data_IF_655949338503
#
_entry.id   IF_655949338503
#
_cell.length_a   1.000
_cell.length_b   1.000
_cell.length_c   1.000
_cell.angle_alpha   90.00
_cell.angle_beta   90.00
_cell.angle_gamma   90.00
#
_symmetry.space_group_name_H-M   'P 1'
#
loop_
_entity.id
_entity.type
_entity.pdbx_description
1 polymer ?
#
# COMPACT_ATOMS: atom_id res chain seq x y z
N UNK A 1 80.88 -19.77 25.18
CA UNK A 1 79.50 -19.24 25.01
C UNK A 1 79.33 -18.45 25.15
N UNK A 2 78.93 -17.50 26.06
CA UNK A 2 78.67 -16.05 25.80
C UNK A 2 78.35 -15.47 24.50
N UNK A 3 79.28 -15.69 23.13
CA UNK A 3 78.24 -15.17 22.14
C UNK A 3 77.96 -15.38 21.63
N UNK A 4 77.76 -17.11 21.76
CA UNK A 4 76.49 -17.90 20.55
C UNK A 4 75.22 -17.56 21.42
N UNK A 5 75.26 -16.92 22.50
CA UNK A 5 73.91 -16.84 23.22
C UNK A 5 73.32 -15.25 23.07
N UNK A 6 74.36 -14.56 22.75
CA UNK A 6 74.06 -12.88 22.17
C UNK A 6 73.79 -13.23 21.28
N UNK A 7 73.79 -13.95 19.82
CA UNK A 7 74.00 -14.44 18.74
C UNK A 7 72.81 -14.49 18.20
N UNK A 8 72.16 -15.67 19.48
CA UNK A 8 71.05 -15.69 19.29
C UNK A 8 70.20 -15.24 20.25
N UNK A 9 70.11 -14.20 20.65
CA UNK A 9 69.08 -13.85 21.48
C UNK A 9 68.97 -12.27 20.97
N UNK A 10 69.96 -12.11 19.75
CA UNK A 10 69.71 -11.05 18.69
C UNK A 10 69.05 -11.47 17.16
N UNK A 11 69.01 -13.00 17.27
CA UNK A 11 68.14 -13.31 15.89
C UNK A 11 66.88 -13.26 16.27
N UNK A 12 66.80 -14.09 17.86
CA UNK A 12 65.09 -13.95 17.95
C UNK A 12 64.34 -12.67 18.47
N UNK A 13 65.41 -11.60 18.91
CA UNK A 13 64.45 -10.21 18.66
C UNK A 13 64.28 -9.49 17.12
N UNK A 14 65.35 -10.30 16.14
CA UNK A 14 65.02 -9.30 14.89
C UNK A 14 63.91 -10.45 14.50
N UNK A 15 62.75 -11.07 15.22
CA UNK A 15 62.13 -12.07 14.33
C UNK A 15 60.57 -11.62 14.86
N UNK A 16 61.15 -11.05 15.79
CA UNK A 16 59.63 -10.30 16.83
C UNK A 16 59.97 -8.99 16.18
N UNK A 17 60.40 -8.28 15.22
CA UNK A 17 59.99 -7.08 14.24
C UNK A 17 59.19 -6.94 13.11
N UNK A 18 58.85 -8.08 12.84
CA UNK A 18 58.07 -7.93 11.62
C UNK A 18 56.23 -8.36 11.75
N UNK A 19 56.13 -7.36 12.82
CA UNK A 19 54.47 -6.99 12.86
C UNK A 19 54.27 -5.61 12.28
N UNK A 20 53.44 -5.76 11.62
CA UNK A 20 52.55 -4.67 11.16
C UNK A 20 53.02 -4.10 9.67
N UNK A 21 52.90 -4.20 8.50
CA UNK A 21 52.86 -3.23 7.52
C UNK A 21 51.51 -4.84 6.65
N UNK A 22 50.82 -5.09 7.21
CA UNK A 22 49.60 -5.65 6.31
C UNK A 22 48.45 -5.49 5.41
N UNK A 23 48.41 -3.87 5.42
CA UNK A 23 47.66 -3.57 4.68
C UNK A 23 47.94 -3.47 2.97
N UNK A 24 49.38 -3.49 2.83
CA UNK A 24 49.00 -4.40 1.40
C UNK A 24 48.33 -5.86 0.69
N UNK A 25 48.01 -6.59 1.89
CA UNK A 25 47.16 -7.14 1.53
C UNK A 25 45.37 -7.24 1.65
N UNK A 26 45.16 -5.84 2.01
CA UNK A 26 43.99 -5.13 1.28
C UNK A 26 44.07 -4.94 -0.01
N UNK A 27 44.01 -5.86 -0.73
CA UNK A 27 43.97 -5.79 -2.60
C UNK A 27 42.44 -4.78 -2.64
N UNK A 28 42.04 -4.18 -2.92
CA UNK A 28 41.08 -3.87 -4.04
C UNK A 28 41.70 -4.53 -4.97
N UNK A 29 40.82 -5.79 -5.47
CA UNK A 29 41.28 -6.26 -6.94
C UNK A 29 41.60 -5.16 -8.13
N UNK A 30 42.56 -5.31 -8.64
CA UNK A 30 43.10 -4.34 -9.69
C UNK A 30 41.97 -4.69 -10.84
N UNK A 31 41.17 -5.79 -11.19
CA UNK A 31 40.55 -5.90 -12.03
C UNK A 31 38.43 -4.92 -11.57
N UNK A 32 38.74 -4.60 -10.12
CA UNK A 32 37.57 -4.34 -9.89
C UNK A 32 37.63 -2.51 -9.05
N UNK A 33 37.80 -1.80 -10.05
CA UNK A 33 38.22 -0.28 -9.41
C UNK A 33 36.46 -0.08 -9.97
N UNK A 34 36.17 -0.61 -10.12
CA UNK A 34 34.64 -0.39 -9.91
C UNK A 34 33.57 -0.95 -9.04
N UNK A 35 34.41 -1.33 -8.20
CA UNK A 35 33.64 -2.32 -6.94
C UNK A 35 34.55 -1.50 -6.08
N UNK A 36 33.58 -0.19 -5.00
CA UNK A 36 33.78 -0.03 -4.01
C UNK A 36 33.82 -0.79 -3.16
N UNK A 37 33.98 -1.07 -2.16
CA UNK A 37 34.05 -1.66 -0.94
C UNK A 37 32.85 -1.22 -0.20
N UNK A 38 32.02 -2.17 0.88
CA UNK A 38 30.76 -1.19 1.45
C UNK A 38 31.20 -0.40 2.60
N UNK A 39 32.41 -0.71 2.97
CA UNK A 39 32.59 0.51 4.07
C UNK A 39 33.63 1.49 3.73
N UNK A 40 34.09 1.45 2.37
CA UNK A 40 34.39 2.63 1.58
C UNK A 40 33.23 3.33 0.88
N UNK A 41 31.96 2.56 0.72
CA UNK A 41 31.09 3.24 0.00
C UNK A 41 30.40 4.64 1.02
N UNK A 42 30.52 3.50 2.42
CA UNK A 42 29.67 4.47 3.55
C UNK A 42 30.43 5.55 4.33
N UNK A 43 31.86 5.84 3.84
CA UNK A 43 32.73 6.18 4.29
C UNK A 43 32.16 7.99 4.58
N UNK A 44 31.55 8.55 3.43
CA UNK A 44 31.54 9.79 2.95
C UNK A 44 29.60 10.05 3.10
N UNK A 45 29.32 11.10 4.18
CA UNK A 45 27.97 11.53 4.32
C UNK A 45 27.27 11.62 3.26
N UNK A 46 27.27 11.74 2.04
CA UNK A 46 26.39 11.57 0.93
C UNK A 46 26.42 10.74 0.37
N UNK A 47 27.03 9.85 1.06
CA UNK A 47 26.85 8.19 0.08
C UNK A 47 25.21 8.09 0.85
N UNK A 48 25.13 7.76 2.31
CA UNK A 48 23.67 7.77 2.86
C UNK A 48 22.72 8.08 2.14
N UNK A 49 22.13 9.36 1.52
CA UNK A 49 21.52 9.77 0.64
C UNK A 49 21.74 9.46 -1.02
N UNK A 50 22.42 9.04 -1.18
CA UNK A 50 23.06 7.93 -2.74
C UNK A 50 22.05 6.77 -3.10
N UNK A 51 22.98 6.23 -1.54
CA UNK A 51 21.91 4.90 -1.62
C UNK A 51 20.55 4.96 -1.60
N UNK A 52 20.20 5.70 -0.74
CA UNK A 52 18.34 5.90 -0.65
C UNK A 52 17.98 6.31 -1.98
N UNK A 53 18.78 7.37 -2.92
CA UNK A 53 18.22 7.65 -4.31
C UNK A 53 18.34 6.43 -4.82
N UNK A 54 18.99 5.71 -5.11
CA UNK A 54 19.65 4.22 -5.44
C UNK A 54 17.84 2.96 -5.65
N UNK A 55 17.44 2.92 -4.33
CA UNK A 55 16.33 2.64 -3.90
C UNK A 55 15.07 2.92 -4.64
N UNK A 56 14.78 4.34 -4.73
CA UNK A 56 14.18 5.36 -5.41
C UNK A 56 13.88 4.36 -7.02
N UNK A 57 15.49 4.97 -7.37
CA UNK A 57 15.53 4.43 -8.86
C UNK A 57 15.48 3.57 -9.42
N UNK A 58 15.44 2.46 -8.30
CA UNK A 58 15.42 0.80 -8.91
C UNK A 58 13.77 0.53 -9.20
N UNK A 59 13.03 1.74 -8.78
CA UNK A 59 11.23 1.96 -9.51
C UNK A 59 11.25 2.39 -11.35
N UNK A 60 12.19 2.96 -11.30
CA UNK A 60 12.69 3.58 -12.49
C UNK A 60 13.77 3.28 -13.50
N UNK A 61 14.67 2.85 -13.23
CA UNK A 61 15.64 2.42 -14.18
C UNK A 61 15.97 0.72 -13.59
N UNK A 62 16.55 0.09 -14.50
CA UNK A 62 16.93 -0.99 -14.73
C UNK A 62 18.82 -1.21 -14.56
N UNK A 63 19.37 -0.28 -14.15
CA UNK A 63 20.95 -0.18 -14.17
C UNK A 63 21.39 1.70 -13.85
N UNK A 64 22.54 1.59 -13.96
CA UNK A 64 23.13 2.99 -13.73
C UNK A 64 23.46 3.64 -15.77
N UNK A 65 23.42 2.66 -16.43
CA UNK A 65 23.08 3.02 -18.19
C UNK A 65 22.26 2.54 -18.45
N UNK A 66 21.02 2.62 -18.08
CA UNK A 66 19.93 1.78 -18.95
C UNK A 66 18.97 2.67 -19.81
N UNK A 67 18.19 1.59 -20.83
CA UNK A 67 18.00 0.45 -20.65
C UNK A 67 19.20 -0.61 -21.16
N UNK A 68 20.01 -0.25 -21.63
CA UNK A 68 21.40 -1.08 -21.74
C UNK A 68 22.47 -0.76 -21.50
N UNK A 69 23.46 -0.98 -20.94
CA UNK A 69 24.73 -1.28 -20.78
C UNK A 69 25.17 -1.79 -19.33
N UNK A 70 24.73 -1.34 -18.31
CA UNK A 70 24.77 -1.63 -16.81
C UNK A 70 24.12 -2.00 -16.25
N UNK A 71 23.43 -3.47 -16.54
CA UNK A 71 22.19 -3.61 -15.82
C UNK A 71 22.08 -3.89 -14.13
N UNK A 72 21.81 -3.51 -13.76
CA UNK A 72 21.61 -4.06 -11.74
C UNK A 72 21.55 -5.65 -11.75
N UNK A 73 20.78 -6.27 -12.41
CA UNK A 73 20.46 -7.87 -12.49
C UNK A 73 20.75 -8.49 -13.81
N UNK A 74 22.46 -9.26 -13.44
CA UNK A 74 22.95 -10.43 -13.41
C UNK A 74 21.65 -11.44 -14.78
N UNK A 75 21.60 -11.82 -15.69
CA UNK A 75 21.64 -13.28 -15.91
C UNK A 75 20.23 -13.17 -16.82
N UNK A 76 19.54 -12.10 -17.03
CA UNK A 76 18.31 -11.76 -17.61
C UNK A 76 18.44 -10.12 -18.51
N UNK A 77 17.37 -10.37 -19.28
CA UNK A 77 17.37 -8.90 -20.32
C UNK A 77 17.11 -7.58 -19.60
N UNK A 78 17.82 -6.58 -19.84
CA UNK A 78 18.45 -5.42 -19.07
C UNK A 78 16.86 -4.84 -18.75
N UNK A 79 16.22 -5.13 -20.48
CA UNK A 79 14.76 -3.80 -20.94
C UNK A 79 13.45 -4.74 -20.16
N UNK A 80 13.92 -5.75 -19.52
CA UNK A 80 12.73 -6.68 -19.36
C UNK A 80 12.62 -6.77 -17.62
N UNK A 81 13.66 -6.13 -17.23
CA UNK A 81 13.64 -5.71 -15.77
C UNK A 81 13.26 -4.77 -14.93
N UNK A 82 12.45 -3.60 -16.00
CA UNK A 82 12.27 -2.52 -15.33
C UNK A 82 11.16 -2.56 -14.59
N UNK A 83 10.70 -2.18 -13.22
CA UNK A 83 10.12 -2.55 -12.49
C UNK A 83 8.79 -2.18 -12.71
N UNK A 84 8.09 -1.08 -13.37
CA UNK A 84 6.93 -0.51 -13.54
C UNK A 84 6.63 -1.08 -15.34
N UNK A 85 7.29 -1.36 -15.74
CA UNK A 85 7.18 -2.08 -17.01
C UNK A 85 6.68 -3.66 -16.76
N UNK A 86 7.54 -4.28 -15.54
CA UNK A 86 6.93 -5.67 -15.01
C UNK A 86 5.79 -6.00 -14.74
N UNK A 87 5.35 -4.82 -13.70
CA UNK A 87 4.39 -4.41 -12.92
C UNK A 87 3.00 -4.47 -14.38
N UNK A 88 3.27 -3.37 -15.10
CA UNK A 88 1.89 -3.02 -16.11
C UNK A 88 1.94 -4.27 -17.16
N UNK A 89 3.06 -5.26 -17.39
CA UNK A 89 2.50 -6.26 -18.23
C UNK A 89 1.60 -7.09 -17.54
N UNK A 90 1.97 -7.20 -16.61
CA UNK A 90 1.36 -8.60 -15.93
C UNK A 90 0.19 -8.42 -15.30
N UNK A 91 -0.40 -7.06 -14.73
CA UNK A 91 -1.61 -6.22 -14.48
C UNK A 91 -2.73 -6.08 -15.58
N UNK A 92 -1.83 -5.80 -16.86
CA UNK A 92 -2.69 -4.77 -18.00
C UNK A 92 -2.93 -6.10 -19.05
N UNK A 93 -1.92 -6.53 -19.97
CA UNK A 93 -1.57 -7.49 -20.31
C UNK A 93 -2.64 -8.95 -20.57
N UNK A 94 -2.43 -9.38 -19.45
CA UNK A 94 -4.00 -10.34 -18.74
C UNK A 94 -5.10 -9.83 -18.54
N UNK A 95 -5.42 -8.78 -19.37
CA UNK A 95 -6.94 -8.14 -19.20
C UNK A 95 -7.46 -7.92 -20.52
N UNK A 96 -8.94 -7.03 -20.29
CA UNK A 96 -9.64 -6.65 -21.46
C UNK A 96 -8.98 -5.20 -21.65
N UNK A 97 -7.95 -4.56 -20.92
CA UNK A 97 -7.40 -3.18 -20.83
C UNK A 97 -6.47 -2.71 -22.21
N UNK A 98 -5.86 -3.64 -22.40
CA UNK A 98 -4.58 -3.77 -23.22
C UNK A 98 -3.86 -4.92 -24.03
N UNK A 99 -3.62 -4.78 -25.51
CA UNK A 99 -2.96 -5.74 -26.11
C UNK A 99 -1.92 -4.95 -27.01
N UNK A 100 -0.52 -5.74 -26.63
CA UNK A 100 0.28 -5.57 -27.54
C UNK A 100 0.94 -5.76 -29.01
N UNK A 101 1.01 -4.86 -30.35
CA UNK A 101 0.99 -5.17 -31.93
C UNK A 101 1.96 -6.21 -32.08
N UNK A 102 3.63 -5.96 -31.50
CA UNK A 102 4.44 -6.79 -31.38
C UNK A 102 4.74 -8.07 -30.72
N UNK A 103 5.54 -8.85 -31.50
CA UNK A 103 6.22 -9.72 -31.11
C UNK A 103 7.32 -9.79 -30.35
N UNK A 104 7.03 -9.99 -28.96
CA UNK A 104 8.90 -10.03 -28.43
C UNK A 104 8.43 -11.41 -27.33
N UNK A 105 9.45 -12.24 -27.54
CA UNK A 105 9.50 -13.39 -26.76
C UNK A 105 8.19 -13.92 -26.10
N UNK A 106 7.89 -14.21 -24.90
CA UNK A 106 6.53 -15.05 -24.35
C UNK A 106 5.51 -13.93 -24.18
N UNK A 107 5.99 -12.45 -24.72
CA UNK A 107 5.03 -11.32 -23.76
C UNK A 107 3.40 -11.56 -24.43
N UNK A 108 3.32 -12.12 -25.59
CA UNK A 108 1.77 -12.69 -25.95
C UNK A 108 1.13 -13.88 -25.05
N UNK A 109 1.85 -14.57 -24.27
CA UNK A 109 1.67 -15.45 -23.14
C UNK A 109 0.50 -14.81 -22.42
N UNK A 110 0.83 -13.46 -21.92
CA UNK A 110 -0.05 -12.66 -21.00
C UNK A 110 -1.56 -12.43 -21.21
N UNK A 111 -1.28 -12.62 -22.80
CA UNK A 111 -3.09 -12.10 -23.95
C UNK A 111 -3.72 -13.24 -23.55
N UNK A 112 -3.36 -14.45 -23.54
CA UNK A 112 -3.86 -15.81 -23.85
C UNK A 112 -4.15 -16.39 -22.53
N UNK A 113 -3.06 -16.09 -21.27
CA UNK A 113 -2.94 -16.41 -20.00
C UNK A 113 -2.34 -17.84 -20.04
N UNK A 114 -1.46 -18.24 -21.41
CA UNK A 114 -0.49 -19.35 -21.27
C UNK A 114 0.90 -19.55 -20.90
N UNK A 115 1.10 -18.43 -19.84
CA UNK A 115 2.69 -18.90 -19.60
C UNK A 115 3.04 -19.96 -18.65
N UNK A 116 3.65 -19.84 -18.90
CA UNK A 116 4.20 -21.12 -17.53
C UNK A 116 5.44 -20.78 -16.83
N UNK A 117 6.16 -21.33 -16.26
CA UNK A 117 7.09 -21.40 -14.86
C UNK A 117 8.98 -20.86 -15.72
N UNK A 118 8.64 -20.98 -17.21
CA UNK A 118 9.71 -20.46 -17.73
C UNK A 118 9.52 -19.21 -18.60
N UNK A 119 9.10 -18.52 -18.24
CA UNK A 119 8.69 -17.30 -18.79
C UNK A 119 9.02 -16.23 -18.71
N UNK A 120 9.82 -15.72 -19.40
CA UNK A 120 11.25 -14.20 -18.95
C UNK A 120 10.92 -12.95 -18.57
N UNK A 121 9.73 -12.78 -19.01
CA UNK A 121 9.08 -11.62 -18.80
C UNK A 121 8.40 -11.95 -16.83
N UNK A 122 7.91 -13.21 -16.67
CA UNK A 122 7.48 -13.30 -15.08
C UNK A 122 8.73 -13.45 -14.14
N UNK A 123 9.97 -14.00 -14.95
CA UNK A 123 11.28 -14.93 -13.97
C UNK A 123 11.71 -12.45 -14.22
N UNK A 124 12.11 -11.94 -15.06
CA UNK A 124 12.16 -10.78 -14.93
C UNK A 124 11.57 -9.99 -13.79
N UNK A 125 10.29 -9.91 -13.74
CA UNK A 125 9.42 -9.16 -12.65
C UNK A 125 9.88 -9.78 -11.13
N UNK A 126 10.13 -10.73 -11.11
CA UNK A 126 10.21 -11.59 -9.93
C UNK A 126 11.81 -11.45 -9.66
N UNK A 127 12.58 -11.33 -10.52
CA UNK A 127 14.17 -11.15 -10.29
C UNK A 127 14.18 -9.76 -9.40
N UNK A 128 13.30 -8.15 -10.33
CA UNK A 128 13.13 -6.80 -10.15
C UNK A 128 12.18 -6.63 -8.64
N UNK A 129 11.73 -7.78 -7.84
CA UNK A 129 10.80 -7.36 -6.83
C UNK A 129 11.68 -7.75 -5.85
N UNK A 130 12.48 -9.00 -6.04
CA UNK A 130 13.55 -9.56 -5.02
C UNK A 130 14.75 -8.99 -4.74
N UNK A 131 14.95 -8.09 -5.95
CA UNK A 131 16.52 -7.32 -5.81
C UNK A 131 16.02 -5.73 -5.26
N UNK A 132 14.80 -5.21 -5.34
CA UNK A 132 14.84 -4.09 -4.67
C UNK A 132 14.84 -4.37 -3.50
N UNK A 133 14.04 -5.47 -2.79
CA UNK A 133 13.66 -5.68 -1.35
C UNK A 133 15.22 -5.82 -0.96
N UNK A 134 15.98 -6.76 -1.53
CA UNK A 134 17.71 -6.96 -1.09
C UNK A 134 18.54 -5.68 -0.45
N UNK A 135 18.31 -4.73 -1.89
CA UNK A 135 18.20 -3.18 -1.70
C UNK A 135 18.15 -2.57 -0.13
N UNK A 136 16.93 -2.40 -0.24
CA UNK A 136 16.29 -2.21 0.87
C UNK A 136 16.70 -2.59 2.39
N UNK A 137 17.00 -4.01 2.31
CA UNK A 137 17.71 -4.48 3.76
C UNK A 137 19.28 -4.17 3.76
N UNK A 138 19.97 -4.15 2.29
CA UNK A 138 20.92 -3.96 2.99
C UNK A 138 21.28 -2.25 3.30
N UNK A 139 20.34 -1.48 2.63
CA UNK A 139 20.38 0.07 2.91
C UNK A 139 20.03 -0.13 5.05
N UNK A 140 19.25 -0.62 5.05
CA UNK A 140 18.61 -0.87 6.38
C UNK A 140 19.83 -1.71 7.16
N UNK A 141 20.40 -2.54 6.98
CA UNK A 141 21.82 -3.37 7.81
C UNK A 141 22.63 -2.24 7.85
N UNK A 142 23.34 -1.45 6.60
CA UNK A 142 24.14 -0.27 6.51
C UNK A 142 24.10 0.66 7.45
N UNK A 143 23.14 1.03 8.09
CA UNK A 143 22.28 1.73 8.72
C UNK A 143 21.96 1.58 10.51
N UNK A 144 22.58 0.57 10.62
CA UNK A 144 21.85 0.15 12.09
C UNK A 144 22.61 1.00 12.78
N UNK A 145 22.48 1.65 13.91
CA UNK A 145 23.38 2.19 14.99
C UNK A 145 24.80 2.13 15.26
N UNK A 146 24.48 0.35 15.06
CA UNK A 146 25.91 -0.02 15.98
C UNK A 146 26.86 0.16 14.23
N UNK A 147 26.40 0.24 13.38
CA UNK A 147 27.52 0.61 11.95
C UNK A 147 27.52 2.08 12.13
N UNK A 148 26.34 2.57 12.67
CA UNK A 148 26.69 4.65 12.56
C UNK A 148 27.33 4.80 13.23
N UNK A 149 27.25 4.12 14.54
CA UNK A 149 28.70 4.48 15.44
C UNK A 149 30.04 3.82 15.25
N UNK A 150 29.99 2.80 14.91
CA UNK A 150 31.28 2.14 14.72
C UNK A 150 31.99 3.46 13.48
N UNK A 151 31.16 4.09 12.62
CA UNK A 151 31.65 4.85 11.21
C UNK A 151 31.93 6.53 12.10
N UNK A 152 30.93 6.46 13.11
CA UNK A 152 31.45 8.07 13.92
C UNK A 152 30.53 9.18 13.05
N UNK A 153 29.76 8.54 12.49
CA UNK A 153 28.02 9.76 12.32
C UNK A 153 27.81 10.60 13.16
N UNK A 154 28.09 11.77 13.08
CA UNK A 154 27.46 12.83 13.98
C UNK A 154 25.83 12.77 14.09
N UNK A 155 25.65 13.36 15.21
CA UNK A 155 23.52 13.35 15.28
C UNK A 155 22.70 14.19 14.50
N UNK A 156 23.31 15.16 13.59
CA UNK A 156 22.16 15.51 12.58
C UNK A 156 22.22 14.70 11.51
N UNK A 157 23.02 13.71 11.18
CA UNK A 157 23.39 13.04 9.82
C UNK A 157 22.68 11.95 10.65
N UNK A 158 22.70 11.04 12.01
CA UNK A 158 22.09 10.12 12.22
C UNK A 158 20.35 10.42 12.30
N UNK A 159 19.87 11.64 12.78
CA UNK A 159 18.44 12.04 12.62
C UNK A 159 17.90 11.91 10.90
N UNK A 160 18.88 12.39 9.97
CA UNK A 160 18.30 12.31 8.48
C UNK A 160 18.47 10.81 8.06
N UNK A 161 19.55 10.25 8.51
CA UNK A 161 19.56 8.39 8.66
C UNK A 161 17.65 7.78 8.55
N UNK A 162 17.58 8.31 10.33
CA UNK A 162 16.24 7.86 10.52
C UNK A 162 15.10 8.02 9.36
N UNK A 163 15.07 8.75 9.08
CA UNK A 163 13.94 9.65 8.18
C UNK A 163 14.38 8.44 6.27
N UNK A 164 15.81 8.44 6.06
CA UNK A 164 16.07 7.32 5.24
C UNK A 164 15.31 6.03 5.57
N UNK A 165 15.93 5.19 6.55
CA UNK A 165 15.32 3.96 6.71
C UNK A 165 13.53 3.79 6.87
N UNK A 166 13.26 5.24 7.22
CA UNK A 166 11.62 4.90 7.15
C UNK A 166 11.17 4.85 5.97
N UNK A 167 11.82 5.70 4.80
CA UNK A 167 11.48 5.83 3.59
C UNK A 167 12.21 3.88 2.72
N UNK A 168 13.14 3.58 3.25
CA UNK A 168 13.15 2.15 2.56
C UNK A 168 12.59 1.02 3.35
N UNK A 169 12.24 1.38 4.74
CA UNK A 169 11.09 -0.14 5.02
C UNK A 169 9.68 0.27 3.97
N UNK A 170 9.34 1.52 3.78
CA UNK A 170 8.02 1.72 2.82
C UNK A 170 8.45 1.42 1.40
N UNK A 171 9.62 1.67 1.17
CA UNK A 171 9.46 0.78 -0.70
C UNK A 171 10.13 -0.32 -0.29
N UNK A 172 10.61 -1.24 0.64
CA UNK A 172 11.08 -2.81 0.85
C UNK A 172 8.85 -3.25 0.86
N UNK A 173 8.33 -2.54 1.71
CA UNK A 173 6.89 -2.83 2.11
C UNK A 173 5.54 -2.79 0.57
N UNK A 174 6.19 -2.06 -0.03
CA UNK A 174 6.03 -1.50 -1.73
C UNK A 174 6.02 -2.87 -2.59
N UNK A 175 7.35 -2.90 -2.40
CA UNK A 175 8.17 -4.10 -3.09
C UNK A 175 7.30 -5.93 -2.83
N UNK A 176 7.17 -5.58 -1.56
CA UNK A 176 6.44 -7.37 -0.61
C UNK A 176 5.31 -7.00 -1.27
N UNK A 177 4.43 -5.67 -1.09
CA UNK A 177 2.96 -5.80 -1.70
C UNK A 177 2.64 -5.98 -3.06
N UNK A 178 3.32 -5.59 -4.08
CA UNK A 178 3.35 -6.08 -5.13
C UNK A 178 3.98 -7.66 -5.74
N UNK A 179 4.77 -8.35 -4.71
CA UNK A 179 5.06 -9.65 -4.69
C UNK A 179 4.33 -10.46 -4.29
N UNK A 180 3.43 -9.83 -3.33
CA UNK A 180 1.95 -10.90 -2.71
C UNK A 180 1.15 -10.56 -3.67
N UNK A 181 0.80 -9.61 -4.29
CA UNK A 181 -0.32 -9.06 -5.32
C UNK A 181 -0.05 -10.29 -6.67
N UNK A 182 1.11 -10.79 -7.20
CA UNK A 182 1.55 -11.05 -8.79
C UNK A 182 1.63 -12.32 -8.59
N UNK A 183 2.72 -12.87 -6.78
CA UNK A 183 2.56 -14.33 -6.17
C UNK A 183 2.04 -15.16 -5.48
N UNK A 184 1.52 -14.27 -4.66
CA UNK A 184 1.12 -14.77 -3.59
C UNK A 184 2.02 -15.34 -2.57
N UNK A 185 1.46 -16.06 -1.52
CA UNK A 185 2.05 -16.50 -0.02
C UNK A 185 3.04 -17.58 -0.81
N UNK A 186 3.96 -17.85 -2.02
CA UNK A 186 5.13 -18.52 -2.34
C UNK A 186 6.59 -17.99 -2.13
N UNK A 187 6.82 -16.98 -1.90
CA UNK A 187 7.82 -15.57 -1.51
C UNK A 187 8.98 -16.17 -0.28
N UNK A 188 10.28 -15.79 -0.64
CA UNK A 188 11.02 -16.10 0.76
C UNK A 188 10.76 -14.45 1.32
N UNK A 189 10.25 -14.37 2.41
CA UNK A 189 10.19 -13.18 3.50
C UNK A 189 11.68 -13.47 4.06
N UNK A 190 12.46 -12.01 3.82
CA UNK A 190 13.86 -11.54 4.01
C UNK A 190 13.88 -10.36 4.42
N UNK A 191 14.26 -9.99 5.19
CA UNK A 191 15.18 -8.60 6.38
C UNK A 191 16.58 -8.67 6.64
N UNK A 192 16.33 -7.07 6.84
CA UNK A 192 17.98 -6.57 7.00
C UNK A 192 18.58 -7.32 8.34
N UNK A 193 17.87 -8.50 8.68
CA UNK A 193 18.01 -9.53 10.35
C UNK A 193 18.63 -10.49 9.74
N UNK A 194 18.49 -11.02 8.60
CA UNK A 194 18.67 -12.50 7.71
C UNK A 194 20.41 -11.93 7.59
N UNK A 195 20.97 -13.10 7.06
CA UNK A 195 22.20 -13.74 6.86
C UNK A 195 22.61 -13.19 5.51
N UNK A 196 23.97 -12.61 5.35
CA UNK A 196 24.24 -12.17 3.72
C UNK A 196 24.62 -13.18 3.13
N UNK A 197 24.70 -14.40 4.17
CA UNK A 197 25.95 -15.53 2.98
C UNK A 197 24.46 -16.28 2.46
N UNK A 198 24.54 -17.66 1.77
CA UNK A 198 23.62 -18.46 0.97
C UNK A 198 22.81 -18.98 1.76
N UNK A 199 21.47 -18.75 2.00
CA UNK A 199 20.59 -19.81 2.81
C UNK A 199 19.15 -19.57 2.04
N UNK A 200 18.51 -20.56 2.19
CA UNK A 200 17.24 -21.05 1.53
C UNK A 200 16.42 -20.12 2.37
N UNK A 201 15.75 -18.59 1.87
CA UNK A 201 14.43 -18.09 2.84
C UNK A 201 13.46 -18.97 3.20
N UNK A 202 13.07 -19.42 4.02
CA UNK A 202 11.76 -20.09 4.72
C UNK A 202 10.20 -18.64 3.24
N UNK A 203 9.43 -20.12 2.59
CA UNK A 203 8.68 -19.60 1.96
C UNK A 203 7.29 -18.91 2.91
N UNK A 204 7.00 -17.72 2.89
CA UNK A 204 6.03 -17.04 3.70
C UNK A 204 4.54 -17.22 2.98
N UNK A 205 3.78 -17.59 3.63
CA UNK A 205 2.13 -17.72 3.52
C UNK A 205 1.52 -16.28 2.96
N UNK A 206 0.92 -16.38 2.69
CA UNK A 206 0.21 -14.64 1.96
C UNK A 206 0.04 -13.77 3.18
N UNK A 207 -0.47 -14.64 4.13
CA UNK A 207 -1.06 -13.96 5.52
C UNK A 207 0.23 -13.35 6.31
N UNK A 208 1.25 -14.18 6.45
CA UNK A 208 2.63 -13.79 6.57
C UNK A 208 3.35 -12.50 6.20
N UNK A 209 3.10 -12.80 4.62
CA UNK A 209 3.81 -11.36 3.89
C UNK A 209 2.83 -10.21 3.97
N UNK A 210 1.42 -10.54 4.03
CA UNK A 210 0.20 -9.46 4.07
C UNK A 210 0.80 -8.68 5.80
N UNK A 211 0.76 -9.56 6.69
CA UNK A 211 0.96 -8.87 7.84
C UNK A 211 2.38 -8.08 8.03
N UNK A 212 3.46 -8.55 7.56
CA UNK A 212 5.02 -8.13 7.34
C UNK A 212 4.84 -6.58 6.92
N UNK A 213 3.93 -6.79 5.69
CA UNK A 213 3.58 -5.57 4.85
C UNK A 213 2.82 -4.47 6.11
N UNK A 214 1.51 -5.02 6.95
CA UNK A 214 1.25 -3.95 7.66
C UNK A 214 1.10 -3.81 8.90
N UNK A 215 2.47 -4.73 9.57
CA UNK A 215 3.00 -4.60 10.63
C UNK A 215 3.51 -3.15 10.86
N UNK A 216 3.08 -2.29 11.63
CA UNK A 216 3.73 -1.21 12.13
C UNK A 216 4.00 -1.02 13.73
N UNK A 217 3.99 -1.83 14.72
CA UNK A 217 4.58 -1.54 15.98
C UNK A 217 4.37 -2.92 16.70
N UNK A 218 5.70 -3.72 17.32
CA UNK A 218 5.27 -4.39 18.19
C UNK A 218 4.52 -4.29 19.53
N UNK A 219 3.83 -3.17 19.86
CA UNK A 219 3.37 -3.41 21.07
C UNK A 219 1.95 -3.46 21.04
N UNK A 220 1.43 -3.59 19.78
CA UNK A 220 0.11 -3.75 19.41
C UNK A 220 -0.59 -5.38 19.02
N UNK A 221 0.20 -6.05 19.80
CA UNK A 221 -0.18 -7.68 19.16
C UNK A 221 -0.60 -8.12 20.71
N UNK A 222 -1.76 -9.48 20.42
CA UNK A 222 -2.46 -10.25 21.48
C UNK A 222 -1.71 -11.69 21.07
N UNK A 223 -1.01 -12.42 21.53
CA UNK A 223 -1.00 -13.99 20.64
C UNK A 223 -2.39 -14.91 21.11
N UNK A 224 -3.10 -15.48 20.09
CA UNK A 224 -4.25 -16.19 20.32
C UNK A 224 -3.93 -17.79 21.28
N UNK A 225 -4.18 -18.38 21.62
CA UNK A 225 -4.29 -19.60 22.47
C UNK A 225 -3.79 -20.68 21.37
N UNK A 226 -3.86 -20.39 20.25
CA UNK A 226 -3.62 -21.52 18.71
C UNK A 226 -2.10 -20.90 18.47
N UNK A 227 -0.98 -19.87 19.02
CA UNK A 227 -0.03 -19.54 18.84
C UNK A 227 0.17 -18.52 17.72
N UNK A 228 -1.29 -18.41 17.43
CA UNK A 228 -1.44 -17.39 15.99
C UNK A 228 -1.27 -15.80 16.59
N UNK A 229 -0.31 -15.05 15.63
CA UNK A 229 -0.41 -13.54 16.58
C UNK A 229 -1.19 -12.67 15.05
N UNK A 230 -2.32 -11.81 15.57
CA UNK A 230 -2.98 -11.19 14.69
C UNK A 230 -2.96 -9.62 15.14
N UNK A 231 -3.74 -8.74 14.34
CA UNK A 231 -3.51 -7.55 14.97
C UNK A 231 -4.99 -7.32 15.79
N UNK A 232 -4.69 -6.64 17.12
CA UNK A 232 -6.13 -6.55 17.36
C UNK A 232 -6.47 -5.06 17.36
N UNK A 233 -7.41 -5.40 17.65
CA UNK A 233 -8.52 -3.92 17.26
C UNK A 233 -8.64 -3.40 19.16
N UNK A 234 -8.08 -2.60 19.45
CA UNK A 234 -7.89 -2.19 20.99
C UNK A 234 -9.68 -2.30 21.36
N UNK A 235 -10.52 -1.22 20.75
CA UNK A 235 -12.07 -1.48 20.53
C UNK A 235 -12.59 -1.41 19.51
N UNK A 236 -13.71 -2.00 19.25
CA UNK A 236 -14.76 -1.81 18.31
C UNK A 236 -15.38 -0.51 18.58
N UNK A 237 -15.46 -0.10 19.39
CA UNK A 237 -16.27 1.49 19.23
C UNK A 237 -15.07 2.47 19.28
N UNK A 238 -15.78 3.13 17.84
CA UNK A 238 -14.88 4.08 17.03
C UNK A 238 -15.69 5.79 17.88
N UNK A 239 -15.42 6.54 17.70
CA UNK A 239 -15.67 8.06 18.04
C UNK A 239 -15.22 9.15 17.17
N UNK A 240 -15.83 9.64 16.52
CA UNK A 240 -15.36 10.86 15.59
C UNK A 240 -16.14 12.59 16.05
N UNK A 241 -14.92 13.21 16.58
CA UNK A 241 -15.44 14.60 17.03
C UNK A 241 -16.18 15.17 15.76
N UNK A 242 -17.35 16.18 15.79
CA UNK A 242 -17.93 16.87 14.59
C UNK A 242 -17.10 18.15 15.55
N UNK A 243 -16.72 19.02 14.60
CA UNK A 243 -16.46 20.30 14.69
C UNK A 243 -17.71 21.46 13.55
N UNK A 244 -18.63 21.77 14.26
CA UNK A 244 -19.54 22.48 13.34
C UNK A 244 -19.21 23.77 12.57
N UNK A 245 -18.04 24.43 12.77
CA UNK A 245 -17.28 25.65 12.01
C UNK A 245 -17.00 24.71 10.65
N UNK A 246 -16.45 23.88 10.93
CA UNK A 246 -15.82 22.68 9.22
C UNK A 246 -17.15 22.68 9.18
N UNK A 247 -18.04 21.41 9.29
CA UNK A 247 -19.42 21.78 8.86
C UNK A 247 -20.13 22.59 8.12
N UNK A 248 -20.58 24.32 8.91
CA UNK A 248 -20.66 24.92 8.55
C UNK A 248 -20.06 25.51 7.35
N UNK A 249 -18.37 25.84 7.11
CA UNK A 249 -18.24 25.84 5.91
C UNK A 249 -17.87 25.67 4.93
N UNK A 250 -18.24 23.79 4.79
CA UNK A 250 -17.32 23.08 4.27
C UNK A 250 -19.00 22.85 3.19
N UNK A 251 -19.93 23.51 4.01
CA UNK A 251 -21.36 23.20 3.55
C UNK A 251 -21.81 21.78 3.63
N UNK A 252 -21.30 20.91 4.67
CA UNK A 252 -21.54 19.61 4.35
C UNK A 252 -23.20 18.99 4.48
N UNK A 253 -23.84 20.61 5.54
CA UNK A 253 -25.55 20.11 5.49
C UNK A 253 -25.98 21.49 5.22
N UNK A 254 -27.15 21.15 4.97
CA UNK A 254 -28.20 22.40 4.80
C UNK A 254 -28.10 23.42 6.10
N UNK A 255 -28.49 24.44 6.03
CA UNK A 255 -28.86 25.49 7.22
C UNK A 255 -30.42 24.71 8.14
N UNK A 256 -31.38 23.92 7.32
CA UNK A 256 -32.25 23.53 8.27
C UNK A 256 -31.58 22.39 8.90
N UNK A 257 -30.81 21.45 8.74
CA UNK A 257 -30.11 20.23 9.27
C UNK A 257 -29.06 20.87 9.98
N UNK A 258 -28.68 22.03 9.74
CA UNK A 258 -27.68 22.18 11.22
C UNK A 258 -27.98 22.81 12.80
N UNK A 259 -29.42 22.04 13.05
CA UNK A 259 -29.54 21.66 14.53
C UNK A 259 -30.01 20.72 14.99
N UNK A 260 -29.69 19.94 14.02
CA UNK A 260 -29.71 18.43 14.21
C UNK A 260 -28.53 17.94 14.01
N UNK A 261 -27.61 18.68 14.26
CA UNK A 261 -25.92 17.95 14.23
C UNK A 261 -25.92 17.51 15.60
N UNK A 262 -24.99 15.84 15.59
CA UNK A 262 -24.12 15.29 16.75
C UNK A 262 -23.19 16.30 17.35
N UNK A 263 -22.49 16.04 17.97
CA UNK A 263 -21.05 16.45 18.63
C UNK A 263 -19.94 15.41 18.16
N UNK A 264 -20.33 14.31 18.10
CA UNK A 264 -19.66 13.04 17.88
C UNK A 264 -20.10 12.20 16.94
N UNK A 265 -19.66 11.10 15.88
CA UNK A 265 -20.13 10.41 15.48
C UNK A 265 -19.82 9.04 16.12
N UNK A 266 -20.78 8.13 16.76
CA UNK A 266 -20.19 6.93 17.38
C UNK A 266 -20.76 5.69 16.57
N UNK A 267 -19.58 4.88 16.97
CA UNK A 267 -20.23 3.43 15.94
C UNK A 267 -19.50 2.27 16.80
N UNK A 268 -20.09 1.02 16.20
CA UNK A 268 -19.28 -0.11 16.35
C UNK A 268 -18.41 -0.78 15.09
N UNK A 269 -17.45 -0.71 15.13
CA UNK A 269 -16.92 -1.41 14.21
C UNK A 269 -17.27 -2.95 13.92
N UNK A 270 -17.54 -3.28 12.42
CA UNK A 270 -18.94 -4.51 12.18
C UNK A 270 -17.68 -5.92 11.86
N UNK A 271 -16.53 -5.87 12.34
CA UNK A 271 -16.11 -6.72 11.45
C UNK A 271 -14.99 -7.47 12.90
N UNK A 272 -14.48 -8.23 13.30
CA UNK A 272 -13.12 -9.38 13.54
C UNK A 272 -11.67 -8.45 13.22
N UNK A 273 -11.97 -8.32 12.45
CA UNK A 273 -10.93 -8.23 11.53
C UNK A 273 -10.61 -6.98 10.63
N UNK A 274 -10.13 -6.13 10.99
CA UNK A 274 -9.27 -4.91 9.93
C UNK A 274 -8.61 -5.06 8.96
N UNK A 275 -9.22 -4.90 7.75
CA UNK A 275 -8.59 -5.24 6.40
C UNK A 275 -7.57 -3.32 6.18
N UNK A 276 -7.12 -3.70 5.16
CA UNK A 276 -6.34 -2.26 4.22
C UNK A 276 -7.55 -1.30 4.16
N UNK A 277 -8.31 -1.85 3.07
CA UNK A 277 -9.63 -1.05 2.86
C UNK A 277 -10.30 -0.46 4.27
N UNK A 278 -10.24 -0.90 5.21
CA UNK A 278 -10.69 -0.39 6.52
C UNK A 278 -10.13 0.66 7.25
N UNK A 279 -8.90 0.88 6.99
CA UNK A 279 -7.82 1.45 7.61
C UNK A 279 -7.58 2.88 6.87
N UNK A 280 -8.10 2.68 5.32
CA UNK A 280 -8.12 3.93 4.35
C UNK A 280 -9.71 4.32 4.50
N UNK A 281 -10.38 3.81 4.94
CA UNK A 281 -11.71 4.85 5.78
C UNK A 281 -11.70 5.47 6.71
N UNK A 282 -11.00 5.05 8.02
CA UNK A 282 -10.56 5.48 9.30
C UNK A 282 -9.59 6.62 8.93
N UNK A 283 -8.46 6.87 8.04
CA UNK A 283 -7.76 7.72 7.93
C UNK A 283 -8.49 8.82 6.80
N UNK A 284 -9.35 8.68 5.98
CA UNK A 284 -9.67 9.47 5.41
C UNK A 284 -11.14 10.24 6.57
N UNK A 285 -11.76 9.30 7.38
CA UNK A 285 -12.61 9.98 8.29
C UNK A 285 -11.56 10.76 8.98
N UNK A 286 -10.05 10.23 9.73
CA UNK A 286 -9.56 11.16 11.03
C UNK A 286 -9.10 12.91 9.60
N UNK A 287 -8.71 12.48 8.97
CA UNK A 287 -8.18 13.93 7.89
C UNK A 287 -8.69 14.51 7.05
N UNK A 288 -9.34 14.22 6.33
CA UNK A 288 -10.91 14.83 5.52
C UNK A 288 -11.42 16.20 6.27
N UNK A 289 -11.90 16.20 7.16
CA UNK A 289 -12.39 17.73 8.22
C UNK A 289 -13.37 17.97 7.18
N UNK A 290 -13.87 17.18 7.30
CA UNK A 290 -15.04 17.21 5.67
C UNK A 290 -15.06 18.29 4.71
N UNK A 291 -13.31 18.19 4.37
CA UNK A 291 -13.44 19.05 3.20
C UNK A 291 -13.91 18.55 1.91
N UNK A 292 -14.25 17.14 1.55
CA UNK A 292 -15.01 16.13 0.74
C UNK A 292 -16.21 15.44 1.19
N UNK A 293 -16.94 15.17 0.69
CA UNK A 293 -18.16 14.37 0.68
C UNK A 293 -17.15 13.21 0.52
N UNK A 294 -17.87 12.65 1.85
CA UNK A 294 -17.74 10.83 2.04
C UNK A 294 -18.71 9.97 1.57
N UNK A 295 -18.72 9.41 0.59
CA UNK A 295 -19.30 8.59 0.12
C UNK A 295 -19.53 7.05 -0.20
N UNK A 296 -20.20 6.04 0.06
CA UNK A 296 -20.58 5.21 -0.27
C UNK A 296 -21.35 4.31 -1.16
N UNK A 297 -20.89 3.51 -1.96
CA UNK A 297 -21.73 3.34 -3.36
C UNK A 297 -23.06 2.00 -2.53
N UNK A 298 -24.06 2.47 -3.17
CA UNK A 298 -25.25 1.60 -2.49
C UNK A 298 -25.73 0.13 -2.98
N UNK A 299 -25.09 -0.09 -3.70
CA UNK A 299 -24.54 -1.44 -3.53
C UNK A 299 -23.32 -2.21 -2.97
N UNK A 300 -22.51 -1.55 -2.07
CA UNK A 300 -22.16 -2.08 -1.00
C UNK A 300 -22.70 -2.87 0.17
N UNK A 301 -22.21 -3.35 0.45
CA UNK A 301 -23.12 -4.47 2.18
C UNK A 301 -22.37 -3.66 3.15
N UNK A 302 -23.24 -3.77 3.99
CA UNK A 302 -22.70 -2.82 5.72
C UNK A 302 -21.83 -4.05 5.82
N UNK A 303 -20.93 -4.74 6.07
CA UNK A 303 -19.28 -5.00 6.33
C UNK A 303 -18.50 -4.06 5.24
N UNK A 304 -18.72 -3.26 4.44
CA UNK A 304 -18.05 -2.57 4.05
C UNK A 304 -17.94 -0.94 4.45
N UNK A 305 -18.85 -0.73 5.57
CA UNK A 305 -19.14 0.72 5.82
C UNK A 305 -18.50 0.58 7.11
N UNK A 306 -18.09 -0.21 7.79
CA UNK A 306 -17.05 -0.20 8.98
C UNK A 306 -17.95 0.23 10.15
N UNK A 307 -19.23 -0.12 10.21
CA UNK A 307 -20.53 0.22 10.96
C UNK A 307 -20.42 1.66 10.81
N UNK A 308 -20.62 2.67 10.18
CA UNK A 308 -21.37 3.96 10.07
C UNK A 308 -22.36 4.05 9.66
N UNK A 309 -23.33 2.85 9.61
CA UNK A 309 -24.67 3.14 8.67
C UNK A 309 -25.62 3.75 9.70
N UNK A 310 -25.58 3.48 10.34
CA UNK A 310 -26.37 5.05 11.78
C UNK A 310 -25.96 6.73 10.97
N UNK A 311 -25.27 6.82 10.15
CA UNK A 311 -25.08 7.92 9.71
C UNK A 311 -24.87 8.27 8.45
N UNK A 312 -25.47 7.40 7.86
CA UNK A 312 -25.55 7.57 6.24
C UNK A 312 -26.58 7.80 5.90
N UNK A 313 -26.40 8.90 4.82
CA UNK A 313 -27.56 9.06 3.82
C UNK A 313 -27.66 8.71 2.33
N UNK A 314 -28.80 8.12 1.93
CA UNK A 314 -28.57 8.11 0.28
C UNK A 314 -29.10 9.28 -0.35
N UNK A 315 -28.02 10.02 -1.45
CA UNK A 315 -28.53 10.84 -2.16
C UNK A 315 -28.75 10.73 -3.47
N UNK A 316 -29.01 9.30 -3.83
CA UNK A 316 -29.02 8.92 -4.96
C UNK A 316 -28.48 7.42 -5.14
N UNK A 317 -27.46 7.30 -6.15
CA UNK A 317 -26.66 6.74 -5.68
C UNK A 317 -25.17 5.92 -5.27
N UNK A 318 -25.42 6.95 -4.54
CA UNK A 318 -24.65 6.90 -2.99
C UNK A 318 -25.38 7.11 -1.50
N UNK A 319 -24.69 7.02 -0.77
CA UNK A 319 -24.83 7.05 0.62
C UNK A 319 -23.82 8.02 1.16
N UNK A 320 -23.77 8.89 1.29
CA UNK A 320 -23.16 10.32 2.40
C UNK A 320 -22.98 10.14 3.53
N UNK A 321 -21.78 10.34 4.33
CA UNK A 321 -21.51 10.11 5.36
C UNK A 321 -21.90 11.78 6.20
N UNK A 322 -23.02 11.63 7.02
CA UNK A 322 -23.46 13.26 7.16
C UNK A 322 -23.62 13.03 8.85
N UNK A 323 -22.91 14.20 9.41
CA UNK A 323 -23.15 14.23 10.94
C UNK A 323 -24.03 14.58 11.84
N UNK A 324 -25.43 13.74 11.00
CA UNK A 324 -26.84 14.28 11.73
C UNK A 324 -26.77 13.23 13.18
N UNK A 325 -27.51 13.74 14.28
CA UNK A 325 -28.28 13.02 15.21
C UNK A 325 -28.67 11.86 14.48
N UNK A 326 -28.34 10.60 14.91
CA UNK A 326 -29.09 9.04 14.07
C UNK A 326 -30.59 8.81 15.08
N UNK A 327 -31.33 8.69 13.81
CA UNK A 327 -32.99 8.58 14.58
C UNK A 327 -33.40 7.29 14.63
N UNK A 328 -33.52 6.81 15.86
CA UNK A 328 -33.49 5.62 16.41
C UNK A 328 -34.75 4.85 16.52
N UNK A 329 -35.65 5.93 15.83
CA UNK A 329 -36.97 5.22 15.83
C UNK A 329 -37.17 4.31 14.40
N UNK A 330 -36.12 4.59 13.63
CA UNK A 330 -36.12 3.73 11.82
C UNK A 330 -35.21 2.31 12.26
N UNK A 331 -35.86 1.35 12.50
CA UNK A 331 -34.97 0.04 12.82
C UNK A 331 -34.15 -0.41 11.59
N UNK A 332 -34.73 0.00 9.71
CA UNK A 332 -33.82 -0.29 8.56
C UNK A 332 -33.24 1.14 8.46
N UNK A 333 -31.56 1.14 9.20
CA UNK A 333 -31.05 1.97 8.61
C UNK A 333 -30.80 2.47 7.23
N UNK A 334 -30.52 1.90 6.93
CA UNK A 334 -30.48 1.21 5.51
C UNK A 334 -31.54 2.13 3.96
N UNK A 335 -32.64 2.43 5.10
CA UNK A 335 -33.50 2.87 4.12
C UNK A 335 -33.73 4.78 3.76
N UNK A 336 -32.12 5.36 5.28
CA UNK A 336 -32.24 6.80 5.16
C UNK A 336 -32.26 7.81 4.17
N UNK A 337 -32.70 8.41 4.17
CA UNK A 337 -32.48 9.60 2.87
C UNK A 337 -32.39 10.85 3.06
N UNK A 338 -31.37 11.80 2.03
CA UNK A 338 -31.34 12.83 2.38
C UNK A 338 -32.26 13.98 1.08
N UNK A 339 -33.73 14.01 1.44
CA UNK A 339 -34.58 13.48 0.53
C UNK A 339 -34.76 14.65 -0.33
N UNK A 340 -34.45 15.83 -0.10
CA UNK A 340 -34.17 16.89 -0.80
C UNK A 340 -33.16 17.28 -1.93
N UNK A 341 -31.85 16.99 -1.27
CA UNK A 341 -30.58 16.43 -2.33
C UNK A 341 -30.94 15.10 -2.71
N UNK A 342 -31.39 14.16 -2.65
CA UNK A 342 -31.74 13.55 -3.34
C UNK A 342 -32.89 13.49 -4.46
N UNK A 343 -34.01 14.16 -4.45
CA UNK A 343 -34.62 14.74 -5.17
C UNK A 343 -34.03 15.22 -6.09
N UNK A 344 -33.18 16.68 -5.68
CA UNK A 344 -32.68 17.14 -6.56
C UNK A 344 -31.61 16.60 -7.79
N UNK A 345 -31.22 15.69 -6.84
CA UNK A 345 -30.13 14.55 -7.66
C UNK A 345 -30.42 13.58 -9.05
N UNK A 346 -31.37 13.02 -8.36
CA UNK A 346 -32.34 11.89 -9.03
C UNK A 346 -33.33 12.75 -10.08
N UNK A 347 -34.28 13.84 -9.76
CA UNK A 347 -34.90 14.48 -10.75
C UNK A 347 -34.57 15.27 -11.33
N UNK A 348 -33.23 15.90 -11.45
CA UNK A 348 -32.78 17.51 -12.14
C UNK A 348 -31.31 17.31 -12.57
N UNK A 349 -30.68 16.16 -11.98
CA UNK A 349 -28.75 15.93 -12.38
C UNK A 349 -28.69 14.80 -13.28
N UNK A 350 -29.33 13.99 -12.91
CA UNK A 350 -29.18 12.23 -12.90
C UNK A 350 -29.72 12.37 -14.87
N UNK A 351 -29.08 11.55 -15.82
CA UNK A 351 -29.60 11.32 -16.67
C UNK A 351 -29.81 9.72 -17.13
N UNK A 352 -31.18 8.75 -17.27
CA UNK A 352 -31.32 7.79 -17.19
C UNK A 352 -31.34 7.85 -18.30
N UNK A 353 -30.89 8.30 -19.45
CA UNK A 353 -30.96 7.71 -21.28
C UNK A 353 -32.07 7.23 -21.59
N UNK A 354 -32.57 6.60 -22.11
CA UNK A 354 -33.81 5.74 -22.99
C UNK A 354 -34.52 4.91 -22.91
N UNK A 355 -34.18 4.00 -21.45
CA UNK A 355 -34.64 3.39 -20.80
C UNK A 355 -36.07 2.80 -20.69
N UNK A 356 -36.74 4.06 -20.53
CA UNK A 356 -38.45 4.02 -20.84
C UNK A 356 -38.66 3.75 -22.20
N UNK A 357 -38.40 3.91 -23.06
CA UNK A 357 -38.40 3.65 -24.54
C UNK A 357 -37.21 3.27 -25.35
N UNK A 358 -36.72 2.28 -24.45
CA UNK A 358 -35.39 1.37 -25.24
C UNK A 358 -36.59 -0.42 -25.54
N UNK A 359 -36.36 -0.49 -26.83
CA UNK A 359 -37.16 -1.65 -27.22
C UNK A 359 -36.06 -2.71 -26.89
N UNK A 360 -34.72 -2.41 -26.82
CA UNK A 360 -33.68 -4.04 -26.20
C UNK A 360 -33.13 -3.43 -24.88
N UNK A 361 -32.88 -3.83 -23.84
CA UNK A 361 -32.32 -4.23 -23.05
C UNK A 361 -31.36 -5.11 -22.95
N UNK A 362 -29.51 -4.57 -22.93
CA UNK A 362 -28.93 -6.06 -22.52
C UNK A 362 -29.19 -6.88 -20.98
N UNK A 363 -28.96 -7.97 -20.72
CA UNK A 363 -29.12 -8.33 -19.69
C UNK A 363 -28.55 -7.87 -18.72
N UNK A 364 -27.31 -6.94 -18.29
CA UNK A 364 -26.69 -6.42 -17.40
C UNK A 364 -27.99 -5.16 -17.00
N UNK A 365 -28.54 -4.41 -18.25
CA UNK A 365 -29.34 -3.41 -17.66
C UNK A 365 -30.53 -3.62 -17.35
N UNK A 366 -30.74 -5.02 -17.22
CA UNK A 366 -32.31 -5.80 -17.38
C UNK A 366 -31.56 -6.03 -15.44
N UNK A 367 -30.63 -7.01 -15.04
CA UNK A 367 -30.56 -7.48 -14.23
C UNK A 367 -29.81 -7.31 -12.95
N UNK A 368 -28.84 -6.32 -13.24
CA UNK A 368 -28.00 -5.28 -12.14
C UNK A 368 -28.69 -3.87 -12.38
N UNK A 369 -28.85 -2.58 -13.18
CA UNK A 369 -28.94 -1.56 -13.30
C UNK A 369 -30.60 -1.41 -12.99
N UNK A 370 -31.51 -1.96 -13.57
CA UNK A 370 -32.93 -1.85 -13.22
C UNK A 370 -33.38 -1.44 -11.80
N UNK A 371 -33.23 -2.83 -11.53
CA UNK A 371 -33.46 -3.14 -9.93
C UNK A 371 -32.92 -2.06 -8.92
N UNK A 372 -31.65 -1.56 -9.19
CA UNK A 372 -31.03 -0.24 -8.48
C UNK A 372 -31.71 0.68 -8.50
N UNK A 373 -31.74 1.03 -10.06
CA UNK A 373 -32.77 2.71 -10.64
C UNK A 373 -34.36 2.48 -9.73
N UNK A 374 -34.57 0.87 -10.15
CA UNK A 374 -36.22 1.23 -9.26
C UNK A 374 -36.46 1.24 -7.92
N UNK A 375 -35.37 0.70 -7.30
CA UNK A 375 -35.04 0.99 -5.38
C UNK A 375 -34.84 2.20 -5.86
N UNK A 376 -34.29 3.14 -6.30
CA UNK A 376 -33.45 4.48 -5.89
C UNK A 376 -34.93 5.62 -6.29
N UNK A 377 -35.74 5.20 -7.23
CA UNK A 377 -36.85 5.95 -7.15
C UNK A 377 -38.06 6.07 -5.73
N UNK A 378 -38.36 4.28 -5.64
CA UNK A 378 -39.05 3.63 -4.19
C UNK A 378 -38.63 4.79 -3.11
N UNK A 379 -37.29 4.81 -2.71
CA UNK A 379 -36.90 4.51 -1.47
C UNK A 379 -37.06 6.24 -1.79
N UNK A 380 -36.43 7.18 -2.82
CA UNK A 380 -37.12 8.59 -2.73
C UNK A 380 -38.42 8.96 -2.42
N UNK A 381 -39.50 8.24 -3.02
CA UNK A 381 -41.19 8.39 -2.84
C UNK A 381 -41.32 8.19 -1.70
N UNK A 382 -40.94 7.09 -0.95
CA UNK A 382 -41.20 6.54 0.48
C UNK A 382 -40.76 7.74 1.18
N UNK A 383 -39.41 8.31 1.41
CA UNK A 383 -39.09 9.21 2.26
C UNK A 383 -39.50 10.12 2.25
N UNK A 384 -40.11 11.05 0.88
CA UNK A 384 -40.97 12.40 0.85
C UNK A 384 -42.38 12.05 1.27
N UNK A 385 -42.72 11.06 1.42
CA UNK A 385 -43.89 10.43 2.11
C UNK A 385 -43.93 10.71 3.39
N UNK A 386 -43.17 9.49 3.84
CA UNK A 386 -42.75 10.02 5.69
C UNK A 386 -42.18 11.23 5.82
N UNK A 387 -42.26 12.52 5.62
CA UNK A 387 -41.90 13.57 5.27
C UNK A 387 -43.31 14.65 5.28
N UNK A 388 -44.33 14.22 4.55
CA UNK A 388 -45.22 14.54 4.28
C UNK A 388 -45.75 15.30 2.85
N UNK A 389 -44.27 15.29 2.13
CA UNK A 389 -44.22 15.97 0.55
C UNK A 389 -44.93 15.24 -0.46
N UNK A 390 -45.82 14.67 -0.47
CA UNK A 390 -46.98 14.03 -0.90
C UNK A 390 -46.82 14.52 -2.64
N UNK A 391 -46.81 16.11 -3.25
CA UNK A 391 -46.51 16.19 -4.32
C UNK A 391 -45.34 16.15 -4.70
N UNK A 392 -44.26 16.30 -4.21
CA UNK A 392 -43.13 15.71 -4.34
C UNK A 392 -43.02 13.98 -5.13
N UNK A 393 -43.02 13.35 -4.06
CA UNK A 393 -43.21 12.05 -4.06
C UNK A 393 -44.61 11.54 -5.83
N UNK A 394 -45.26 11.96 -6.01
CA UNK A 394 -45.99 11.67 -6.78
C UNK A 394 -45.35 11.99 -7.96
N UNK A 395 -44.37 13.03 -8.06
CA UNK A 395 -43.29 13.44 -9.04
C UNK A 395 -42.21 12.73 -9.16
N UNK A 396 -41.72 12.06 -8.56
CA UNK A 396 -40.54 10.94 -8.13
C UNK A 396 -41.57 9.52 -9.23
N UNK A 397 -42.49 9.09 -8.79
CA UNK A 397 -42.94 7.92 -9.23
C UNK A 397 -43.76 7.82 -11.19
N UNK A 398 -44.26 9.36 -11.22
CA UNK A 398 -44.16 9.39 -12.56
C UNK A 398 -43.14 9.74 -13.49
N UNK A 399 -41.73 9.65 -13.47
CA UNK A 399 -40.70 10.45 -14.21
C UNK A 399 -40.02 8.54 -14.78
#
# INVERSE_FOLDING_TARGET
MKNINIKLATAFLALLSLGACTDDLNQTDPANQANVSVDELYSSPEAYLQNLAKLYAGFATTGQNGPAGSPDISGIDEGFSQYIRGLWLMQELTTDEAVIGWNDQTIKDFHSQTWSSSDNFINATWSRLDFEIKNCNEFLRQTSDEKLTARGVNDELRAQISVYRAEARFLRAVSYWHFLDLFGGRVGLVTENDPVTYFLPKQATAQELFDFITSDDPRAHVEYQSGAIANYLPTKKFKLTVNPEEVSKNKVVSAAQMNNLTDSLTWNYNSNLILKNNLSIIDILAHNKWKRPICFTVTAGSSNMIGLDNYLYREGFTMRLLPLKPDTAIDDQSAKINSLVMYDNVMNKFKFGNYKHARFLDEQSVTMFYPVLTTTFMTLADGLMAEGRNDMALKVLRK
#
